data_IF_595938235829
#
_entry.id   IF_595938235829
#
_cell.length_a   1.000
_cell.length_b   1.000
_cell.length_c   1.000
_cell.angle_alpha   90.00
_cell.angle_beta   90.00
_cell.angle_gamma   90.00
#
_symmetry.space_group_name_H-M   'P 1'
#
loop_
_entity.id
_entity.type
_entity.pdbx_description
1 polymer ?
#
# COMPACT_ATOMS: atom_id res chain seq x y z
N UNK A 1 -10.65 10.55 -23.20
CA UNK A 1 -10.94 8.50 -23.63
C UNK A 1 -10.98 9.18 -25.37
N UNK A 2 -10.40 9.31 -26.35
CA UNK A 2 -10.11 9.29 -27.55
C UNK A 2 -9.65 8.39 -28.00
N UNK A 3 -10.22 8.17 -28.92
CA UNK A 3 -9.68 7.37 -30.56
C UNK A 3 -9.54 6.07 -30.43
N UNK A 4 -10.52 4.86 -31.60
CA UNK A 4 -9.83 3.81 -31.96
C UNK A 4 -8.40 4.12 -32.55
N UNK A 5 -7.17 4.11 -31.84
CA UNK A 5 -6.07 4.17 -32.29
C UNK A 5 -4.79 2.84 -31.85
N UNK A 6 -5.09 1.89 -31.80
CA UNK A 6 -4.48 0.88 -31.59
C UNK A 6 -3.06 0.72 -32.02
N UNK A 7 -1.65 0.31 -31.09
CA UNK A 7 -0.29 0.53 -31.61
C UNK A 7 -0.10 -0.77 -31.43
N UNK A 8 1.48 -0.93 -31.89
CA UNK A 8 1.92 -2.92 -31.50
C UNK A 8 2.30 -2.95 -30.64
N UNK A 9 2.70 -2.08 -30.23
CA UNK A 9 3.80 -2.31 -28.64
C UNK A 9 3.61 -1.24 -27.79
N UNK A 10 2.93 -0.87 -26.54
CA UNK A 10 2.96 -0.40 -25.76
C UNK A 10 4.14 0.07 -24.32
N UNK A 11 4.64 1.15 -24.32
CA UNK A 11 5.63 0.63 -23.54
C UNK A 11 5.76 2.47 -22.36
N UNK A 12 5.46 1.55 -21.08
CA UNK A 12 5.91 2.52 -19.90
C UNK A 12 7.02 2.83 -19.64
N UNK A 13 7.34 4.25 -19.52
CA UNK A 13 8.48 4.47 -18.95
C UNK A 13 8.44 4.91 -17.11
N UNK A 14 7.34 4.84 -16.83
CA UNK A 14 7.18 5.13 -15.62
C UNK A 14 5.81 3.62 -14.97
N UNK A 15 5.90 4.05 -14.18
CA UNK A 15 4.56 2.93 -13.00
C UNK A 15 4.12 3.92 -12.00
N UNK A 16 4.51 5.14 -12.19
CA UNK A 16 3.89 6.13 -11.14
C UNK A 16 3.31 7.54 -12.15
N UNK A 17 2.36 8.08 -11.60
CA UNK A 17 1.19 8.93 -11.89
C UNK A 17 1.22 9.71 -11.20
N UNK A 18 1.31 11.33 -11.81
CA UNK A 18 1.10 12.62 -10.90
C UNK A 18 -0.09 12.91 -10.94
N UNK A 19 -1.17 12.96 -10.01
CA UNK A 19 -2.96 13.76 -9.74
C UNK A 19 -3.22 14.98 -9.56
N UNK A 20 -1.42 15.43 -9.95
CA UNK A 20 -1.79 17.13 -9.44
C UNK A 20 -1.72 17.25 -7.64
N UNK A 21 -1.34 16.53 -6.95
CA UNK A 21 -1.48 16.58 -5.26
C UNK A 21 -0.56 15.00 -5.02
N UNK A 22 -0.35 13.62 -5.92
CA UNK A 22 0.24 13.18 -5.17
C UNK A 22 0.97 12.32 -6.38
N UNK A 23 2.08 11.88 -5.99
CA UNK A 23 2.62 10.74 -6.96
C UNK A 23 2.32 9.29 -7.13
N UNK A 24 1.63 8.84 -7.23
CA UNK A 24 0.66 7.56 -6.73
C UNK A 24 1.23 6.60 -8.25
N UNK A 25 1.23 4.70 -7.43
CA UNK A 25 1.36 4.10 -8.45
C UNK A 25 -0.35 3.65 -9.20
N UNK A 26 0.07 3.22 -10.39
CA UNK A 26 -1.26 3.64 -11.49
C UNK A 26 -1.58 2.81 -10.92
N UNK A 27 -3.11 2.37 -11.01
CA UNK A 27 -3.94 1.59 -10.56
C UNK A 27 -4.11 0.06 -11.82
N UNK A 28 -4.78 -0.74 -11.34
CA UNK A 28 -4.69 -1.97 -12.64
C UNK A 28 -5.89 -1.80 -13.45
N UNK A 29 -6.88 -0.22 -12.80
CA UNK A 29 -7.88 -0.27 -14.06
C UNK A 29 -7.22 0.39 -14.96
N UNK A 30 -6.36 1.70 -14.60
CA UNK A 30 -5.85 2.61 -15.60
C UNK A 30 -4.55 1.38 -16.17
N UNK A 31 -3.89 0.86 -15.82
CA UNK A 31 -3.15 -0.22 -16.42
C UNK A 31 -3.57 -0.55 -17.53
N UNK A 32 -4.68 -1.33 -17.36
CA UNK A 32 -5.33 -2.18 -18.46
C UNK A 32 -6.30 -1.46 -19.28
N UNK A 33 -6.46 -0.61 -19.47
CA UNK A 33 -7.02 0.78 -20.34
C UNK A 33 -6.12 1.32 -20.76
N UNK A 34 -4.79 0.84 -20.40
CA UNK A 34 -3.75 1.97 -21.28
C UNK A 34 -2.68 0.46 -22.21
N UNK A 35 -2.19 -0.45 -21.37
CA UNK A 35 -2.00 -1.62 -22.13
C UNK A 35 -3.15 -2.20 -23.09
N UNK A 36 -4.50 -1.74 -22.96
CA UNK A 36 -5.26 -2.69 -23.76
C UNK A 36 -5.35 -1.60 -25.35
N UNK A 37 -4.19 -0.80 -25.60
CA UNK A 37 -3.65 -0.22 -26.86
C UNK A 37 -2.93 -0.85 -27.57
N UNK A 38 -2.41 -2.12 -26.99
CA UNK A 38 -1.24 -2.86 -27.27
C UNK A 38 -1.80 -4.04 -28.32
N UNK A 39 -1.50 -3.96 -29.77
CA UNK A 39 -1.64 -5.02 -30.86
C UNK A 39 -2.98 -4.86 -31.46
N UNK A 40 -2.75 -4.80 -33.06
CA UNK A 40 -3.82 -4.63 -33.62
C UNK A 40 -4.42 -5.65 -34.62
N UNK A 41 -5.42 -5.62 -34.13
CA UNK A 41 -6.48 -6.50 -34.75
C UNK A 41 -6.48 -7.35 -36.66
N UNK A 42 -6.03 -8.54 -36.35
CA UNK A 42 -6.04 -9.02 -37.37
C UNK A 42 -4.54 -8.37 -38.18
N UNK A 43 -3.35 -7.59 -37.80
CA UNK A 43 -2.00 -7.13 -38.68
C UNK A 43 -1.00 -7.80 -37.56
N UNK A 44 -1.24 -8.10 -35.69
CA UNK A 44 0.09 -8.13 -35.36
C UNK A 44 -0.90 -9.79 -34.19
N UNK A 45 0.14 -10.50 -34.20
CA UNK A 45 -0.47 -12.23 -33.64
C UNK A 45 -1.05 -12.02 -32.10
N UNK A 46 -0.25 -10.72 -31.29
CA UNK A 46 -0.12 -10.18 -30.07
C UNK A 46 0.39 -8.72 -29.66
N UNK A 47 0.18 -8.15 -28.71
CA UNK A 47 0.42 -6.84 -28.40
C UNK A 47 1.45 -7.20 -27.14
N UNK A 48 2.52 -6.36 -27.50
CA UNK A 48 4.02 -5.97 -26.65
C UNK A 48 3.11 -5.33 -25.59
N UNK A 49 3.82 -5.33 -24.56
CA UNK A 49 3.35 -4.11 -23.38
C UNK A 49 4.83 -5.01 -22.68
N UNK A 50 5.65 -3.52 -22.08
CA UNK A 50 6.92 -3.28 -21.35
C UNK A 50 6.33 -2.22 -20.36
N UNK A 51 6.79 -2.63 -19.10
CA UNK A 51 6.91 -1.51 -18.50
C UNK A 51 8.08 -1.55 -17.71
N UNK A 52 8.60 -0.24 -17.68
CA UNK A 52 9.69 0.21 -16.86
C UNK A 52 9.55 0.74 -15.37
N UNK A 53 10.39 -0.32 -14.77
CA UNK A 53 10.61 -0.44 -13.14
C UNK A 53 11.33 0.20 -12.33
N UNK A 54 11.39 0.91 -11.83
CA UNK A 54 12.32 1.76 -10.52
C UNK A 54 12.82 0.36 -9.37
N UNK A 55 13.91 0.99 -8.59
CA UNK A 55 14.60 0.11 -7.42
C UNK A 55 13.40 0.07 -6.56
N UNK A 56 12.94 1.24 -6.41
CA UNK A 56 11.75 1.51 -5.31
C UNK A 56 10.39 0.85 -5.59
N UNK A 57 9.91 -0.06 -6.52
CA UNK A 57 8.74 -0.93 -6.84
C UNK A 57 8.97 -2.53 -6.12
N UNK A 58 8.14 -2.65 -5.13
CA UNK A 58 8.23 -4.12 -4.61
C UNK A 58 7.69 -4.74 -5.84
N UNK A 59 7.61 -6.80 -5.45
CA UNK A 59 7.29 -7.76 -5.85
C UNK A 59 6.22 -7.02 -6.43
N UNK A 60 5.46 -7.34 -4.76
CA UNK A 60 3.72 -7.28 -4.87
C UNK A 60 2.91 -5.93 -5.48
N UNK A 61 3.34 -4.46 -6.02
CA UNK A 61 2.79 -3.41 -6.07
C UNK A 61 2.53 -3.82 -7.59
N UNK A 62 3.78 -4.73 -8.26
CA UNK A 62 4.53 -4.76 -9.44
C UNK A 62 3.21 -5.72 -9.85
N UNK A 63 3.15 -6.66 -8.80
CA UNK A 63 1.99 -8.22 -9.21
C UNK A 63 0.43 -7.43 -9.32
N UNK A 64 0.43 -6.14 -8.12
CA UNK A 64 -1.02 -6.23 -8.40
C UNK A 64 -1.64 -4.80 -9.18
N UNK A 65 -0.66 -4.41 -10.13
CA UNK A 65 -0.39 -3.20 -11.52
C UNK A 65 -1.22 -4.44 -12.39
N UNK A 66 0.07 -5.19 -12.57
CA UNK A 66 -0.15 -6.23 -13.77
C UNK A 66 -1.30 -7.51 -13.87
N UNK A 67 -1.86 -7.89 -12.41
CA UNK A 67 -2.82 -8.98 -12.68
C UNK A 67 -3.65 -8.98 -11.19
N UNK A 68 -3.76 -7.25 -11.25
CA UNK A 68 -5.09 -6.62 -10.43
C UNK A 68 -6.08 -6.93 -10.59
N UNK A 69 -7.54 -6.70 -10.36
CA UNK A 69 -8.13 -6.51 -10.32
C UNK A 69 -9.09 -5.46 -10.98
N UNK A 70 -9.77 -5.21 -11.99
CA UNK A 70 -10.08 -3.56 -12.22
C UNK A 70 -10.69 -3.20 -11.35
N UNK A 71 -10.42 -1.73 -11.28
CA UNK A 71 -11.10 -0.96 -9.98
C UNK A 71 -12.39 -1.09 -10.10
N UNK A 72 -13.31 -0.99 -8.65
CA UNK A 72 -14.56 -0.87 -8.92
C UNK A 72 -14.98 0.58 -9.05
N UNK A 73 -16.35 0.78 -10.13
CA UNK A 73 -16.80 2.31 -10.07
C UNK A 73 -17.28 2.61 -8.76
N UNK A 74 -16.30 3.96 -7.49
CA UNK A 74 -16.63 3.93 -7.15
C UNK A 74 -17.39 5.69 -7.10
N UNK A 75 -18.33 5.98 -6.63
CA UNK A 75 -19.02 7.41 -6.62
C UNK A 75 -18.11 8.42 -5.86
N UNK A 76 -18.15 9.39 -7.05
CA UNK A 76 -17.29 10.94 -6.25
C UNK A 76 -18.24 11.65 -6.12
N UNK A 77 -19.32 11.34 -5.86
CA UNK A 77 -20.94 12.49 -5.47
C UNK A 77 -19.81 12.95 -3.94
N UNK A 78 -20.39 14.49 -4.78
CA UNK A 78 -19.81 15.74 -3.17
C UNK A 78 -21.42 16.89 -3.61
N UNK A 79 -21.65 17.12 -2.72
CA UNK A 79 -22.16 18.68 -2.47
C UNK A 79 -21.49 19.70 -3.07
N UNK A 80 -21.80 20.25 -3.76
CA UNK A 80 -21.51 21.81 -4.24
C UNK A 80 -22.31 23.08 -4.22
N UNK A 81 -21.87 24.40 -3.65
CA UNK A 81 -22.32 25.24 -3.56
C UNK A 81 -23.50 25.18 -4.93
N UNK A 82 -22.93 25.13 -5.86
CA UNK A 82 -23.48 25.70 -6.96
C UNK A 82 -24.89 24.52 -7.02
N UNK A 83 -24.30 23.68 -7.13
CA UNK A 83 -25.53 22.63 -6.99
C UNK A 83 -26.77 22.84 -6.17
N UNK A 84 -26.37 23.09 -4.86
CA UNK A 84 -27.19 23.29 -3.99
C UNK A 84 -28.38 24.71 -4.36
N UNK A 85 -27.59 25.77 -4.50
CA UNK A 85 -28.14 26.88 -4.98
C UNK A 85 -29.10 26.63 -6.47
N UNK A 86 -28.57 25.56 -7.12
CA UNK A 86 -29.85 25.13 -8.60
C UNK A 86 -31.11 24.46 -8.28
N UNK A 87 -30.44 23.99 -6.90
CA UNK A 87 -31.66 22.57 -6.65
C UNK A 87 -33.03 23.58 -5.68
N UNK A 88 -32.33 24.77 -4.85
CA UNK A 88 -32.89 25.37 -3.84
C UNK A 88 -34.07 26.74 -5.12
N UNK A 89 -33.41 26.83 -5.99
CA UNK A 89 -33.89 27.37 -7.35
C UNK A 89 -35.33 26.75 -8.24
N UNK A 90 -35.08 25.34 -7.79
CA UNK A 90 -36.24 24.71 -8.66
C UNK A 90 -37.42 24.20 -8.15
N UNK A 91 -38.26 24.78 -8.01
CA UNK A 91 -39.48 24.79 -7.38
C UNK A 91 -39.98 23.45 -7.59
N UNK A 92 -40.10 22.20 -6.62
CA UNK A 92 -40.38 20.80 -6.43
C UNK A 92 -39.02 19.41 -6.32
N UNK A 93 -37.68 20.09 -6.15
CA UNK A 93 -36.46 19.03 -6.48
C UNK A 93 -35.93 19.38 -4.75
N UNK A 94 -36.20 18.65 -3.82
CA UNK A 94 -35.61 18.61 -2.82
C UNK A 94 -34.30 18.31 -2.53
N UNK A 95 -33.16 18.74 -2.16
CA UNK A 95 -31.86 18.50 -2.48
C UNK A 95 -31.49 17.10 -1.70
N UNK A 96 -32.62 16.73 -0.83
CA UNK A 96 -32.13 15.89 0.09
C UNK A 96 -32.77 14.35 -0.87
N UNK A 97 -33.58 14.76 -1.09
CA UNK A 97 -34.37 13.65 -2.34
C UNK A 97 -32.96 13.06 -3.28
N UNK A 98 -32.51 14.11 -3.80
CA UNK A 98 -31.39 13.72 -4.80
C UNK A 98 -29.80 13.21 -4.39
N UNK A 99 -29.74 13.56 -2.37
CA UNK A 99 -28.45 12.96 -2.16
C UNK A 99 -29.19 11.44 -1.68
N UNK A 100 -30.50 10.96 -1.25
CA UNK A 100 -31.13 9.64 -1.39
C UNK A 100 -31.03 8.48 -2.88
N UNK A 101 -30.87 9.46 -3.61
CA UNK A 101 -31.27 8.65 -4.78
C UNK A 101 -29.73 8.73 -5.17
N UNK A 102 -28.61 8.98 -4.86
CA UNK A 102 -27.60 9.04 -5.28
C UNK A 102 -26.56 8.07 -5.50
N UNK A 103 -25.64 7.58 -6.31
CA UNK A 103 -25.38 6.34 -6.39
C UNK A 103 -24.20 6.05 -5.36
N UNK A 104 -23.74 7.22 -4.59
CA UNK A 104 -22.65 7.02 -3.34
C UNK A 104 -23.49 6.45 -2.45
N UNK A 105 -24.86 6.87 -2.09
CA UNK A 105 -25.71 6.56 -1.08
C UNK A 105 -26.24 4.95 -1.39
N UNK A 106 -26.65 4.83 -2.22
CA UNK A 106 -26.36 3.57 -3.20
C UNK A 106 -25.66 2.31 -2.30
N UNK A 107 -24.28 3.22 -2.91
CA UNK A 107 -22.93 1.83 -2.11
C UNK A 107 -23.29 1.82 -1.22
N UNK A 108 -23.09 2.89 -0.20
CA UNK A 108 -22.87 2.78 1.24
C UNK A 108 -24.48 1.58 1.65
N UNK A 109 -25.58 1.52 1.17
CA UNK A 109 -26.40 1.05 1.56
C UNK A 109 -26.42 -0.47 1.17
N UNK A 110 -25.67 -0.61 0.15
CA UNK A 110 -25.28 -1.92 -0.24
C UNK A 110 -24.30 -2.99 0.97
N UNK A 111 -23.27 -2.12 1.38
CA UNK A 111 -22.45 -2.63 1.88
C UNK A 111 -22.72 -2.65 3.30
N UNK A 112 -23.59 -1.81 4.15
CA UNK A 112 -23.88 -1.98 5.11
C UNK A 112 -24.50 -3.68 6.04
N UNK A 113 -24.81 -3.95 4.95
CA UNK A 113 -25.70 -5.35 5.19
C UNK A 113 -24.32 -6.43 5.18
N UNK A 114 -23.73 -6.73 4.38
CA UNK A 114 -21.71 -7.37 4.47
C UNK A 114 -21.22 -6.70 5.42
N UNK A 115 -21.27 -5.31 6.18
CA UNK A 115 -20.26 -5.23 7.40
C UNK A 115 -20.86 -5.33 8.47
N UNK A 116 -22.54 -5.43 8.71
CA UNK A 116 -23.16 -5.71 9.70
C UNK A 116 -22.92 -7.15 10.07
N UNK A 117 -22.93 -8.08 8.91
CA UNK A 117 -22.86 -9.67 8.92
C UNK A 117 -21.65 -10.17 9.44
N UNK A 118 -20.40 -8.92 9.00
CA UNK A 118 -19.07 -9.47 9.22
C UNK A 118 -18.88 -9.12 10.77
N UNK A 119 -19.32 -7.79 11.37
CA UNK A 119 -19.91 -7.64 12.55
C UNK A 119 -20.42 -8.48 13.61
N UNK A 120 -20.89 -9.27 13.09
CA UNK A 120 -21.76 -10.17 14.05
C UNK A 120 -20.86 -11.29 14.27
N UNK A 121 -20.49 -11.80 12.99
CA UNK A 121 -19.07 -13.15 12.83
C UNK A 121 -18.31 -12.75 13.72
N UNK A 122 -17.66 -11.68 13.80
CA UNK A 122 -16.45 -11.21 14.95
C UNK A 122 -16.95 -10.63 16.28
N UNK A 123 -18.58 -10.64 16.38
CA UNK A 123 -18.69 -10.27 17.89
C UNK A 123 -19.02 -12.20 18.75
N UNK A 124 -19.39 -13.02 17.39
CA UNK A 124 -19.49 -14.40 17.70
C UNK A 124 -18.80 -15.24 18.00
N UNK A 125 -17.23 -14.84 17.13
CA UNK A 125 -15.91 -15.57 17.42
C UNK A 125 -15.65 -14.81 18.86
N UNK A 126 -15.86 -13.50 18.95
CA UNK A 126 -15.27 -13.15 20.80
C UNK A 126 -15.94 -13.65 21.35
N UNK A 127 -17.16 -14.03 22.06
CA UNK A 127 -18.14 -14.43 22.42
C UNK A 127 -17.85 -15.93 22.68
N UNK A 128 -17.47 -17.04 21.83
CA UNK A 128 -16.77 -17.89 21.51
C UNK A 128 -15.56 -18.18 22.43
N UNK A 129 -14.53 -17.03 22.02
CA UNK A 129 -13.09 -17.16 23.03
C UNK A 129 -13.19 -17.05 24.64
N UNK A 130 -13.34 -17.65 25.40
CA UNK A 130 -13.41 -18.13 26.62
C UNK A 130 -11.99 -18.24 27.08
N UNK A 131 -11.86 -17.40 27.57
CA UNK A 131 -10.04 -17.34 28.23
C UNK A 131 -10.39 -16.93 29.98
N UNK A 132 -10.33 -18.25 30.88
CA UNK A 132 -10.03 -18.28 32.08
C UNK A 132 -9.19 -17.38 32.65
N UNK A 133 -9.28 -16.55 33.81
CA UNK A 133 -8.76 -15.29 34.33
C UNK A 133 -7.59 -13.80 33.63
N UNK A 134 -8.74 -13.65 32.68
CA UNK A 134 -8.82 -12.38 31.35
C UNK A 134 -7.95 -11.51 31.94
N UNK A 135 -8.82 -11.18 33.15
CA UNK A 135 -8.08 -9.72 33.73
C UNK A 135 -6.07 -9.97 34.08
N UNK A 136 -5.63 -11.21 34.79
CA UNK A 136 -4.17 -11.76 34.92
C UNK A 136 -3.62 -11.52 33.71
N UNK A 137 -3.85 -12.08 32.80
CA UNK A 137 -3.40 -12.42 31.75
C UNK A 137 -3.57 -11.44 30.47
N UNK A 138 -4.54 -10.35 31.10
CA UNK A 138 -4.38 -9.21 29.91
C UNK A 138 -3.02 -8.49 30.20
N UNK A 139 -3.09 -8.65 31.70
CA UNK A 139 -1.83 -7.54 32.35
C UNK A 139 -0.70 -8.22 32.35
N UNK A 140 -0.60 -9.42 31.91
CA UNK A 140 0.89 -10.04 31.88
C UNK A 140 1.36 -10.18 30.34
N UNK A 141 0.37 -10.33 29.18
CA UNK A 141 0.29 -9.76 27.89
C UNK A 141 0.55 -8.41 27.71
N UNK A 142 0.53 -7.40 28.48
CA UNK A 142 0.53 -6.13 28.21
C UNK A 142 2.00 -5.83 28.74
N UNK A 143 2.21 -6.40 29.91
CA UNK A 143 3.74 -6.11 30.49
C UNK A 143 4.61 -7.48 29.24
N UNK A 144 4.11 -8.03 29.41
CA UNK A 144 5.16 -8.85 28.32
C UNK A 144 5.57 -7.76 27.04
N UNK A 145 4.56 -7.73 26.36
CA UNK A 145 4.51 -6.69 24.61
C UNK A 145 5.25 -5.19 25.71
N UNK A 146 5.16 -4.38 26.26
CA UNK A 146 5.79 -3.45 26.75
C UNK A 146 6.96 -3.97 27.10
N UNK A 147 7.85 -5.24 27.80
CA UNK A 147 9.02 -5.35 28.03
C UNK A 147 9.59 -5.58 26.49
N UNK A 148 8.72 -6.62 25.78
CA UNK A 148 9.49 -6.89 24.21
C UNK A 148 9.65 -5.52 23.31
N UNK A 149 8.88 -4.67 23.42
CA UNK A 149 9.33 -3.15 23.12
C UNK A 149 9.97 -2.48 23.13
N UNK A 150 10.28 -2.63 24.68
CA UNK A 150 11.35 -1.22 25.25
C UNK A 150 12.62 -2.38 25.33
N UNK A 151 12.82 -3.32 25.20
CA UNK A 151 14.29 -4.54 24.42
C UNK A 151 14.53 -4.30 23.13
N UNK A 152 13.70 -4.39 21.73
CA UNK A 152 13.56 -3.85 21.09
C UNK A 152 14.44 -2.57 20.35
N UNK A 153 13.46 -1.34 21.22
CA UNK A 153 14.27 0.30 21.07
C UNK A 153 15.38 -0.03 21.47
N UNK A 154 15.83 -1.01 23.06
CA UNK A 154 16.85 -0.18 23.44
C UNK A 154 18.28 -1.08 22.71
N UNK A 155 17.78 -2.09 22.16
CA UNK A 155 18.55 -2.81 21.22
C UNK A 155 18.96 -2.10 20.24
N UNK A 156 17.82 -1.51 19.01
CA UNK A 156 18.03 -0.35 18.22
C UNK A 156 18.97 0.60 18.74
N UNK A 157 18.87 1.08 20.03
CA UNK A 157 19.25 2.56 20.48
C UNK A 157 20.97 1.97 20.36
N UNK A 158 21.02 0.79 21.34
CA UNK A 158 22.66 0.33 21.33
C UNK A 158 22.70 -0.36 20.10
N UNK A 159 22.24 -0.49 19.05
CA UNK A 159 23.11 -0.86 17.47
C UNK A 159 23.48 0.80 17.30
N UNK A 160 21.94 1.40 16.87
CA UNK A 160 22.62 2.65 16.30
C UNK A 160 24.04 3.57 17.11
N UNK A 161 24.23 3.65 18.35
CA UNK A 161 24.98 4.01 19.07
C UNK A 161 26.65 3.18 18.79
N UNK A 162 26.95 1.96 18.21
CA UNK A 162 27.63 1.43 18.22
C UNK A 162 27.77 1.11 17.04
N UNK A 163 26.98 1.58 16.06
CA UNK A 163 27.35 1.62 14.51
C UNK A 163 27.88 2.83 14.31
N UNK A 164 27.61 4.38 15.50
CA UNK A 164 28.26 5.41 14.85
C UNK A 164 29.91 5.12 14.92
N UNK A 165 29.82 6.17 13.40
CA UNK A 165 31.54 5.90 13.22
C UNK A 165 32.81 6.27 14.32
N UNK A 166 32.51 7.39 15.19
CA UNK A 166 33.03 7.58 16.21
C UNK A 166 33.93 5.90 17.45
N UNK A 167 32.58 5.66 17.53
CA UNK A 167 32.67 4.34 18.06
C UNK A 167 33.22 2.65 17.04
N UNK A 168 33.08 2.83 16.24
CA UNK A 168 32.90 1.87 15.29
C UNK A 168 34.63 1.65 14.67
N UNK A 169 34.64 2.80 13.75
CA UNK A 169 35.90 2.68 13.19
C UNK A 169 37.29 2.49 14.00
N UNK A 170 37.66 2.50 15.25
CA UNK A 170 39.10 2.16 15.30
C UNK A 170 39.22 0.34 15.89
N UNK A 171 37.65 -0.33 15.88
CA UNK A 171 37.51 -1.58 16.07
C UNK A 171 37.68 -2.50 15.01
N UNK A 172 37.50 -1.69 13.08
CA UNK A 172 37.36 -2.28 11.90
C UNK A 172 38.78 -2.52 11.61
N UNK A 173 39.65 -3.37 11.94
CA UNK A 173 40.90 -3.91 11.32
C UNK A 173 40.50 -5.32 10.20
N UNK A 174 40.91 -5.25 9.44
CA UNK A 174 41.43 -6.09 8.77
C UNK A 174 41.38 -7.52 9.40
N UNK A 175 41.04 -9.03 9.31
CA UNK A 175 40.84 -10.07 10.08
C UNK A 175 39.74 -10.04 11.10
N UNK A 176 39.42 -8.93 11.24
CA UNK A 176 38.47 -9.29 12.42
C UNK A 176 37.04 -10.14 12.08
N UNK A 177 36.56 -10.77 12.87
CA UNK A 177 35.04 -11.22 12.95
C UNK A 177 33.57 -9.68 12.83
N UNK A 178 32.94 -9.76 12.56
CA UNK A 178 31.98 -9.13 12.30
C UNK A 178 30.93 -10.32 12.36
N UNK A 179 29.23 -9.76 13.12
CA UNK A 179 28.12 -10.02 12.80
C UNK A 179 27.29 -9.71 12.16
N UNK A 180 26.97 -9.58 10.91
CA UNK A 180 26.38 -9.19 9.49
C UNK A 180 24.52 -9.11 9.62
N UNK A 181 24.13 -8.53 10.40
CA UNK A 181 22.32 -8.49 10.32
C UNK A 181 21.66 -7.48 9.42
N UNK A 182 21.75 -8.01 8.43
CA UNK A 182 20.68 -7.20 7.20
C UNK A 182 19.40 -7.23 7.67
N UNK A 183 18.13 -6.71 7.14
CA UNK A 183 17.16 -6.36 7.61
C UNK A 183 16.10 -7.54 7.23
N UNK A 184 16.51 -8.57 6.54
CA UNK A 184 16.09 -9.68 5.52
C UNK A 184 16.83 -10.78 5.80
N UNK A 185 18.17 -10.84 6.50
CA UNK A 185 19.13 -12.55 6.13
C UNK A 185 19.77 -12.20 7.20
N UNK A 186 19.95 -12.97 7.96
CA UNK A 186 21.09 -13.13 9.23
C UNK A 186 22.43 -13.93 8.80
N UNK A 187 23.61 -12.99 8.47
CA UNK A 187 24.74 -13.87 7.98
C UNK A 187 25.22 -13.71 9.29
N UNK A 188 26.16 -15.64 9.86
CA UNK A 188 26.19 -15.86 11.01
C UNK A 188 27.40 -15.06 11.16
N UNK A 189 28.49 -14.78 10.44
CA UNK A 189 29.78 -14.18 11.11
C UNK A 189 30.49 -14.15 9.42
N UNK A 190 31.24 -12.55 9.66
CA UNK A 190 31.98 -12.37 8.23
C UNK A 190 33.07 -11.72 8.64
N UNK A 191 34.48 -12.19 8.11
CA UNK A 191 35.48 -11.38 8.34
C UNK A 191 35.72 -10.69 7.09
N UNK A 192 36.09 -9.30 7.81
CA UNK A 192 36.45 -7.88 7.21
C UNK A 192 37.86 -7.97 6.55
N UNK A 193 37.26 -8.19 5.29
CA UNK A 193 39.14 -8.22 4.11
C UNK A 193 39.40 -6.44 3.78
N UNK A 194 38.38 -5.87 3.72
CA UNK A 194 39.00 -4.16 3.18
C UNK A 194 38.13 -3.33 3.49
N UNK A 195 38.40 -2.40 4.48
CA UNK A 195 36.98 -1.41 5.03
C UNK A 195 37.77 0.21 4.52
N UNK A 196 37.52 0.75 3.01
CA UNK A 196 37.43 1.94 2.81
C UNK A 196 37.02 3.00 3.12
N UNK A 197 37.70 4.10 4.20
CA UNK A 197 37.06 5.35 4.40
C UNK A 197 36.95 6.45 3.11
N UNK A 198 36.04 6.45 2.83
CA UNK A 198 36.00 7.32 2.21
C UNK A 198 35.46 8.74 2.66
N UNK A 199 36.36 9.63 2.75
CA UNK A 199 36.41 10.84 3.49
C UNK A 199 35.44 11.71 2.45
N UNK A 200 34.33 12.85 2.61
CA UNK A 200 33.74 13.45 1.81
C UNK A 200 33.77 14.73 2.78
#
# INVERSE_FOLDING_TARGET
MGLNMPARTVLFTSARKFDGADNRWITSGEYIQMSGRAGRRGKDDRGLVILMVDHKMSSEDAKQIIKGATDPLNSQFRLTYNMVLNLLRVEGVNPEFMLERSFYQFQNYDAIPGLKRRAQEKAVEIEDMHIEHERDITAFFDMEKQARICIANLQTTIKKTICMPKYLVPFLHAGRMIHVRFILFSFLFATIYLFIFVVR
#
